data_IF_532934684588
#
_entry.id   IF_532934684588
#
_cell.length_a   1.000
_cell.length_b   1.000
_cell.length_c   1.000
_cell.angle_alpha   90.00
_cell.angle_beta   90.00
_cell.angle_gamma   90.00
#
_symmetry.space_group_name_H-M   'P 1'
#
loop_
_entity.id
_entity.type
_entity.pdbx_description
1 polymer ?
#
# COMPACT_ATOMS: atom_id res chain seq x y z
N UNK A 1 14.31 -16.94 9.52
CA UNK A 1 12.94 -16.20 9.03
C UNK A 1 12.26 -16.65 11.12
N UNK A 2 12.28 -14.83 11.55
CA UNK A 2 11.41 -14.83 12.93
C UNK A 2 9.76 -14.99 12.40
N UNK A 3 9.23 -16.04 12.90
CA UNK A 3 7.41 -16.56 12.94
C UNK A 3 7.03 -15.09 13.12
N UNK A 4 6.45 -14.45 12.23
CA UNK A 4 5.49 -13.21 12.97
C UNK A 4 4.61 -14.51 13.21
N UNK A 5 3.63 -13.97 14.23
CA UNK A 5 2.58 -14.52 14.92
C UNK A 5 1.72 -13.91 13.95
N UNK A 6 0.76 -14.75 12.68
CA UNK A 6 -0.09 -14.64 11.84
C UNK A 6 -1.43 -13.94 12.99
N UNK A 7 -2.18 -12.72 13.05
CA UNK A 7 -2.75 -12.06 13.40
C UNK A 7 -4.17 -12.45 12.95
N UNK A 8 -5.20 -13.04 14.15
CA UNK A 8 -6.26 -13.04 13.53
C UNK A 8 -6.99 -12.45 12.35
N UNK A 9 -6.58 -11.47 12.60
CA UNK A 9 -7.22 -10.25 11.82
C UNK A 9 -6.65 -10.45 10.49
N UNK A 10 -5.65 -10.15 9.96
CA UNK A 10 -4.47 -10.90 8.94
C UNK A 10 -5.37 -11.89 8.37
N UNK A 11 -6.04 -12.90 8.50
CA UNK A 11 -6.64 -14.02 8.20
C UNK A 11 -7.93 -13.72 7.75
N UNK A 12 -7.94 -13.11 8.93
CA UNK A 12 -9.89 -12.61 8.20
C UNK A 12 -9.53 -11.60 7.16
N UNK A 13 -8.82 -10.80 7.30
CA UNK A 13 -9.07 -9.36 5.82
C UNK A 13 -8.29 -10.38 4.78
N UNK A 14 -7.78 -11.27 4.81
CA UNK A 14 -7.25 -12.01 3.43
C UNK A 14 -8.09 -12.86 3.29
N UNK A 15 -8.96 -13.56 3.74
CA UNK A 15 -9.96 -14.48 3.26
C UNK A 15 -11.38 -13.84 3.10
N UNK A 16 -11.74 -12.60 3.49
CA UNK A 16 -12.70 -11.40 3.27
C UNK A 16 -12.42 -11.14 1.78
N UNK A 17 -10.95 -10.46 1.72
CA UNK A 17 -10.97 -10.18 0.49
C UNK A 17 -10.79 -11.02 -0.91
N UNK A 18 -10.47 -12.66 -0.63
CA UNK A 18 -10.31 -13.42 -1.61
C UNK A 18 -11.68 -13.49 -1.98
N UNK A 19 -12.81 -14.00 -0.91
CA UNK A 19 -14.15 -14.31 -1.01
C UNK A 19 -14.75 -12.92 -1.84
N UNK A 20 -14.30 -11.71 -1.66
CA UNK A 20 -15.24 -10.75 -2.25
C UNK A 20 -14.25 -10.56 -3.99
N UNK A 21 -13.50 -10.58 -4.21
CA UNK A 21 -12.91 -10.39 -5.50
C UNK A 21 -13.28 -11.79 -6.09
N UNK A 22 -13.24 -13.12 -5.86
CA UNK A 22 -13.63 -14.20 -6.36
C UNK A 22 -15.08 -14.33 -6.89
N UNK A 23 -15.93 -13.69 -5.74
CA UNK A 23 -17.48 -13.39 -6.39
C UNK A 23 -17.58 -12.32 -7.31
N UNK A 24 -16.78 -11.51 -7.55
CA UNK A 24 -16.73 -10.44 -8.45
C UNK A 24 -16.56 -10.85 -10.00
N UNK A 25 -15.81 -11.92 -9.99
CA UNK A 25 -15.63 -12.49 -11.53
C UNK A 25 -15.07 -11.67 -12.18
N UNK A 26 -14.41 -10.65 -11.60
CA UNK A 26 -13.25 -9.69 -12.36
C UNK A 26 -12.20 -10.25 -12.39
N UNK A 27 -11.60 -10.36 -11.25
CA UNK A 27 -10.64 -11.06 -11.10
C UNK A 27 -10.08 -12.32 -11.43
N UNK A 28 -9.16 -12.48 -12.05
CA UNK A 28 -8.35 -13.43 -12.62
C UNK A 28 -7.74 -14.56 -11.25
N UNK A 29 -7.01 -13.98 -10.90
CA UNK A 29 -6.08 -13.50 -9.80
C UNK A 29 -5.80 -12.73 -8.70
N UNK A 30 -5.47 -13.54 -7.65
CA UNK A 30 -4.50 -12.40 -6.17
C UNK A 30 -3.00 -13.31 -6.10
N UNK A 31 -2.37 -12.42 -6.20
CA UNK A 31 -1.10 -12.40 -5.18
C UNK A 31 -0.85 -11.70 -3.80
N UNK A 32 -0.77 -12.74 -2.74
CA UNK A 32 -1.05 -11.55 -1.48
C UNK A 32 0.14 -12.19 -1.33
N UNK A 33 0.36 -10.92 0.30
CA UNK A 33 1.53 -10.94 1.23
C UNK A 33 1.47 -12.38 1.81
N UNK A 34 0.29 -12.62 2.36
CA UNK A 34 0.05 -13.65 3.34
C UNK A 34 0.15 -15.32 3.01
N UNK A 35 0.19 -15.56 1.37
CA UNK A 35 0.64 -16.78 1.10
C UNK A 35 1.70 -16.77 0.29
N UNK A 36 2.70 -17.92 0.18
CA UNK A 36 3.60 -18.19 -0.70
C UNK A 36 3.21 -18.43 -1.93
N UNK A 37 2.57 -18.60 -2.62
CA UNK A 37 1.54 -18.83 -4.27
C UNK A 37 0.27 -18.02 -4.61
N UNK A 38 0.55 -17.57 -5.77
CA UNK A 38 -0.32 -16.92 -6.02
C UNK A 38 -2.26 -17.87 -6.40
N UNK A 39 -3.06 -17.26 -5.84
CA UNK A 39 -4.76 -17.69 -5.98
C UNK A 39 -5.11 -17.46 -7.11
N UNK A 40 -5.39 -18.20 -7.96
CA UNK A 40 -6.17 -18.36 -9.62
C UNK A 40 -7.05 -18.96 -9.82
N UNK A 41 -8.02 -17.89 -10.71
CA UNK A 41 -9.47 -18.12 -10.87
C UNK A 41 -9.82 -18.26 -12.20
N UNK A 42 -9.67 -19.48 -12.92
CA UNK A 42 -9.20 -19.85 -13.93
C UNK A 42 -11.63 -19.79 -14.52
N UNK A 43 -11.96 -19.79 -13.74
CA UNK A 43 -13.35 -19.58 -14.07
C UNK A 43 -13.78 -17.93 -14.06
N UNK A 44 -12.94 -17.17 -14.01
CA UNK A 44 -13.22 -15.70 -13.76
C UNK A 44 -13.32 -15.27 -15.44
N UNK A 45 -14.04 -14.54 -15.55
CA UNK A 45 -14.65 -13.38 -16.75
C UNK A 45 -13.62 -12.30 -17.14
N UNK A 46 -13.09 -11.92 -16.31
CA UNK A 46 -12.46 -10.78 -15.74
C UNK A 46 -11.09 -10.62 -16.62
N UNK A 47 -10.88 -10.05 -16.58
CA UNK A 47 -9.06 -9.42 -17.06
C UNK A 47 -8.04 -8.64 -15.98
N UNK A 48 -8.51 -8.86 -15.01
CA UNK A 48 -7.52 -8.49 -13.65
C UNK A 48 -7.35 -9.04 -12.56
N UNK A 49 -5.68 -8.89 -12.32
CA UNK A 49 -4.41 -9.73 -11.72
C UNK A 49 -5.04 -8.63 -10.22
N UNK A 50 -4.63 -8.82 -9.16
CA UNK A 50 -4.66 -8.17 -7.67
C UNK A 50 -3.51 -8.45 -6.87
N UNK A 51 -2.80 -7.64 -6.63
CA UNK A 51 -1.43 -7.99 -5.76
C UNK A 51 -1.91 -7.10 -4.54
N UNK A 52 -1.45 -7.53 -2.99
CA UNK A 52 -2.21 -7.05 -2.62
C UNK A 52 -1.43 -7.65 -1.23
N UNK A 53 -1.24 -6.56 -0.01
CA UNK A 53 -1.13 -6.83 1.67
C UNK A 53 -2.59 -6.76 2.08
N UNK A 54 -3.42 -7.56 2.26
CA UNK A 54 -4.59 -7.53 3.28
C UNK A 54 -4.76 -6.43 4.50
N UNK A 55 -3.40 -6.19 4.95
CA UNK A 55 -3.46 -5.84 6.32
C UNK A 55 -2.35 -5.27 6.75
N UNK A 56 -1.61 -4.25 6.17
CA UNK A 56 0.11 -3.72 6.19
C UNK A 56 0.02 -2.81 7.51
N UNK A 57 0.98 -3.39 8.37
CA UNK A 57 1.52 -3.31 9.17
C UNK A 57 0.79 -3.87 10.74
N UNK A 58 0.27 -5.20 10.48
CA UNK A 58 -0.03 -5.94 11.51
C UNK A 58 0.28 -6.30 12.43
N UNK A 59 1.18 -6.12 12.89
CA UNK A 59 2.42 -6.66 13.74
C UNK A 59 2.24 -5.06 15.18
N UNK A 60 1.75 -4.04 14.59
CA UNK A 60 1.50 -3.10 15.41
C UNK A 60 0.17 -2.68 15.88
N UNK A 61 -0.92 -3.87 15.49
CA UNK A 61 -2.23 -3.71 16.36
C UNK A 61 -2.09 -4.06 17.37
N UNK A 62 -1.34 -4.52 17.97
CA UNK A 62 -0.85 -4.50 19.67
C UNK A 62 -0.72 -3.36 20.77
N UNK A 63 -0.58 -2.36 19.49
CA UNK A 63 0.14 -1.07 20.35
C UNK A 63 -0.91 0.43 19.35
N UNK A 64 -2.02 0.54 18.85
CA UNK A 64 -2.66 0.94 18.05
C UNK A 64 -2.31 1.81 17.05
N UNK A 65 -1.20 1.64 16.47
CA UNK A 65 -0.63 2.45 15.37
C UNK A 65 -1.65 2.00 14.27
N UNK A 66 -1.79 2.61 13.36
CA UNK A 66 -2.51 2.72 12.16
C UNK A 66 -2.66 1.86 11.15
N UNK A 67 -2.88 0.48 10.85
CA UNK A 67 -2.49 -0.15 9.59
C UNK A 67 -3.57 -0.16 8.56
N UNK A 68 -3.00 -0.94 7.19
CA UNK A 68 -3.75 -0.71 6.37
C UNK A 68 -3.62 -1.56 5.52
N UNK A 69 -4.19 -1.41 3.90
CA UNK A 69 -4.58 -2.37 3.08
C UNK A 69 -3.78 -1.67 1.60
N UNK A 70 -2.60 -2.48 1.44
CA UNK A 70 -2.02 -2.01 0.07
C UNK A 70 -2.56 -2.99 -1.33
N UNK A 71 -2.37 -2.53 -2.49
CA UNK A 71 -2.96 -3.04 -3.69
C UNK A 71 -2.65 -2.27 -4.83
N UNK A 72 -2.40 -3.34 -5.57
CA UNK A 72 -1.96 -2.94 -6.86
C UNK A 72 -3.10 -3.98 -8.28
N UNK A 73 -3.44 -3.50 -9.20
CA UNK A 73 -4.07 -4.09 -10.34
C UNK A 73 -3.65 -4.22 -11.61
N UNK A 74 -3.60 -5.00 -12.14
CA UNK A 74 -2.77 -5.30 -13.21
C UNK A 74 -4.11 -5.77 -13.94
N UNK A 75 -3.92 -5.05 -15.45
CA UNK A 75 -4.71 -5.43 -16.89
C UNK A 75 -4.37 -7.00 -17.79
N UNK A 76 -4.75 -8.38 -17.68
CA UNK A 76 -4.30 -9.45 -18.57
C UNK A 76 -4.41 -9.16 -20.21
N UNK A 77 -3.43 -9.38 -20.51
CA UNK A 77 -3.57 -9.55 -22.42
C UNK A 77 -4.12 -10.06 -22.61
N UNK A 78 -5.18 -10.64 -23.40
CA UNK A 78 -6.22 -11.52 -23.93
C UNK A 78 -5.70 -12.78 -24.20
N UNK A 79 -4.41 -12.93 -24.57
CA UNK A 79 -3.58 -13.89 -25.04
C UNK A 79 -2.29 -14.60 -23.99
N UNK A 80 -2.48 -13.94 -23.19
CA UNK A 80 -1.98 -14.42 -22.20
C UNK A 80 -1.79 -15.43 -21.11
N UNK A 81 -1.20 -16.59 -21.17
CA UNK A 81 -2.14 -17.47 -20.35
C UNK A 81 -1.70 -17.61 -18.52
N UNK A 82 -2.65 -17.67 -18.23
CA UNK A 82 -3.03 -17.47 -16.78
C UNK A 82 -1.82 -18.00 -15.75
N UNK A 83 -0.56 -17.52 -15.30
CA UNK A 83 -0.05 -18.34 -14.57
C UNK A 83 0.64 -17.77 -13.14
N UNK A 84 1.58 -17.93 -12.29
CA UNK A 84 2.22 -16.94 -11.42
C UNK A 84 3.11 -15.64 -12.14
N UNK A 85 3.78 -16.41 -13.00
CA UNK A 85 4.53 -15.47 -13.66
C UNK A 85 3.69 -14.06 -14.07
N UNK A 86 2.36 -13.97 -14.23
CA UNK A 86 1.43 -13.14 -14.75
C UNK A 86 1.48 -11.83 -13.61
N UNK A 87 1.99 -12.20 -13.00
CA UNK A 87 1.94 -10.82 -11.26
C UNK A 87 3.78 -10.33 -11.39
N UNK A 88 4.18 -11.11 -12.36
CA UNK A 88 5.19 -10.46 -12.27
C UNK A 88 6.18 -9.36 -13.33
N UNK A 89 5.64 -8.59 -13.40
CA UNK A 89 5.37 -7.20 -14.02
C UNK A 89 6.11 -6.09 -13.38
N UNK A 90 6.27 -5.17 -14.31
CA UNK A 90 6.43 -3.73 -13.80
C UNK A 90 5.76 -2.82 -12.77
N UNK A 91 5.48 -2.20 -11.85
CA UNK A 91 4.49 -1.28 -11.14
C UNK A 91 4.15 0.20 -12.34
N UNK A 92 4.75 -0.02 -13.51
CA UNK A 92 4.53 0.99 -14.22
C UNK A 92 3.30 0.75 -15.50
N UNK A 93 3.08 -1.08 -15.36
CA UNK A 93 2.29 -1.39 -16.25
C UNK A 93 0.74 -1.67 -15.37
N UNK A 94 0.40 -1.42 -13.86
CA UNK A 94 -0.87 -1.17 -13.02
C UNK A 94 -1.52 -0.37 -14.31
N UNK A 95 -2.66 -0.59 -14.13
CA UNK A 95 -3.83 0.14 -14.37
C UNK A 95 -4.17 0.30 -13.51
N UNK A 96 -4.31 0.59 -11.72
CA UNK A 96 -4.26 1.10 -10.85
C UNK A 96 -3.77 0.65 -9.64
N UNK A 97 -3.77 1.52 -8.79
CA UNK A 97 -2.55 0.89 -7.53
C UNK A 97 -3.18 2.31 -6.76
N UNK A 98 -3.18 1.49 -4.95
CA UNK A 98 -3.79 2.49 -4.06
C UNK A 98 -3.42 1.84 -2.65
N UNK A 99 -4.08 2.44 -1.39
CA UNK A 99 -3.86 1.85 -0.35
C UNK A 99 -4.87 2.41 0.36
N UNK A 100 -5.39 1.75 1.55
CA UNK A 100 -6.54 2.08 3.00
C UNK A 100 -5.64 2.43 3.71
N UNK A 101 -5.57 3.72 4.57
CA UNK A 101 -5.29 3.47 5.77
C UNK A 101 -6.71 3.30 7.13
N UNK A 102 -6.29 2.59 7.83
CA UNK A 102 -7.75 2.64 9.06
C UNK A 102 -6.83 2.74 10.39
N UNK A 103 -6.98 4.40 10.42
CA UNK A 103 -6.90 5.40 11.79
C UNK A 103 -7.95 6.12 12.41
N UNK A 104 -7.24 7.39 13.03
CA UNK A 104 -8.53 8.07 12.94
C UNK A 104 -9.77 8.67 11.84
N UNK A 105 -8.83 8.66 11.05
CA UNK A 105 -10.46 8.40 9.95
C UNK A 105 -9.84 7.23 8.69
N UNK A 106 -10.51 6.64 7.82
CA UNK A 106 -10.14 5.85 7.10
C UNK A 106 -9.99 6.44 5.73
N UNK A 107 -9.22 6.41 5.15
CA UNK A 107 -8.94 7.33 3.81
C UNK A 107 -8.18 6.16 2.84
N UNK A 108 -8.70 6.17 1.79
CA UNK A 108 -8.47 5.36 0.27
C UNK A 108 -7.56 6.69 -0.62
N UNK A 109 -6.05 5.85 -0.49
CA UNK A 109 -5.44 7.08 -1.72
C UNK A 109 -5.29 6.32 -3.17
N UNK A 110 -5.94 6.86 -4.37
CA UNK A 110 -5.59 5.73 -5.50
C UNK A 110 -5.21 6.55 -6.26
N UNK A 111 -4.67 5.73 -7.38
CA UNK A 111 -4.28 6.31 -8.49
C UNK A 111 -4.54 5.17 -9.67
N UNK A 112 -5.37 5.44 -10.75
CA UNK A 112 -5.15 5.11 -12.16
C UNK A 112 -5.13 5.67 -13.38
N UNK A 113 -3.72 6.26 -12.74
CA UNK A 113 -2.63 6.00 -13.96
C UNK A 113 -3.21 7.97 -14.42
N UNK A 114 -3.97 8.55 -13.88
CA UNK A 114 -4.34 10.02 -14.25
C UNK A 114 -4.61 11.18 -13.14
N UNK A 115 -3.24 10.46 -12.07
CA UNK A 115 -2.76 11.10 -11.12
C UNK A 115 -3.13 10.48 -9.80
N UNK A 116 -3.12 11.01 -8.95
CA UNK A 116 -3.39 10.70 -7.38
C UNK A 116 -4.57 11.43 -6.92
N UNK A 117 -5.53 10.61 -6.10
CA UNK A 117 -6.28 11.01 -5.17
C UNK A 117 -6.71 10.40 -3.95
N UNK A 118 -7.09 11.28 -2.64
CA UNK A 118 -7.70 10.89 -1.61
C UNK A 118 -8.99 10.59 -1.54
N UNK A 119 -9.41 9.82 -0.74
CA UNK A 119 -11.02 9.80 -0.40
C UNK A 119 -11.37 9.25 0.96
N UNK A 120 -11.81 10.13 1.60
CA UNK A 120 -12.36 9.96 2.65
C UNK A 120 -13.49 8.95 2.98
N UNK A 121 -13.11 7.50 4.15
CA UNK A 121 -14.89 7.17 4.69
C UNK A 121 -15.75 8.24 5.05
N UNK A 122 -16.90 8.08 4.95
CA UNK A 122 -17.95 8.61 5.57
C UNK A 122 -19.13 7.79 6.23
N UNK A 123 -18.54 6.64 7.49
CA UNK A 123 -19.52 5.89 7.88
C UNK A 123 -21.41 5.97 8.14
N UNK A 124 -21.79 7.50 8.24
CA UNK A 124 -23.07 7.74 8.28
C UNK A 124 -23.73 7.52 6.70
N UNK A 125 -22.78 7.79 5.39
CA UNK A 125 -22.91 7.61 4.10
C UNK A 125 -22.40 6.03 3.60
N UNK A 126 -21.37 5.44 4.05
CA UNK A 126 -21.19 4.10 3.59
C UNK A 126 -20.49 4.55 2.75
N UNK A 127 -19.92 5.69 2.65
CA UNK A 127 -19.19 5.64 1.09
C UNK A 127 -17.88 6.40 1.33
N UNK A 128 -17.22 6.23 0.45
CA UNK A 128 -15.69 7.29 -0.01
C UNK A 128 -16.16 8.80 -0.91
N UNK A 129 -15.72 9.77 0.26
CA UNK A 129 -15.73 10.99 -0.85
C UNK A 129 -14.47 11.38 -1.09
N UNK A 130 -14.49 12.15 -1.81
CA UNK A 130 -13.13 12.88 -2.49
C UNK A 130 -12.78 13.81 -1.96
N UNK A 131 -11.86 13.61 -0.74
CA UNK A 131 -11.35 14.80 -0.06
C UNK A 131 -10.17 15.60 -0.32
N UNK A 132 -9.08 14.62 -0.84
CA UNK A 132 -7.91 15.23 -1.63
C UNK A 132 -7.42 14.76 -2.94
N UNK A 133 -8.11 15.87 -3.92
CA UNK A 133 -7.74 16.04 -5.37
C UNK A 133 -6.30 16.49 -6.28
N UNK A 134 -5.97 15.52 -6.66
CA UNK A 134 -4.79 15.47 -7.51
C UNK A 134 -3.19 15.82 -6.31
N UNK A 135 -3.21 14.98 -5.56
CA UNK A 135 -2.30 14.60 -4.44
C UNK A 135 -0.79 14.77 -5.23
N UNK A 136 0.57 15.89 -5.75
CA UNK A 136 1.40 16.08 -5.58
C UNK A 136 2.66 15.85 -4.44
N UNK A 137 3.39 15.34 -4.85
CA UNK A 137 4.80 15.78 -4.06
C UNK A 137 5.02 17.33 -3.91
N UNK A 138 5.51 17.54 -3.05
CA UNK A 138 6.26 18.95 -3.34
C UNK A 138 7.45 19.12 -3.91
N UNK A 139 7.93 20.29 -4.95
CA UNK A 139 9.12 20.29 -5.40
C UNK A 139 10.17 20.73 -4.22
N UNK A 140 9.86 20.76 -3.00
CA UNK A 140 10.99 20.77 -1.91
C UNK A 140 9.80 20.57 -0.57
N UNK A 141 10.32 19.17 0.03
CA UNK A 141 10.06 18.65 1.35
C UNK A 141 10.24 19.59 2.06
N UNK A 142 9.71 19.12 3.53
CA UNK A 142 9.95 20.23 4.90
C UNK A 142 9.85 19.25 5.97
N UNK A 143 9.75 17.42 5.82
CA UNK A 143 9.12 16.90 6.71
C UNK A 143 10.50 15.90 6.17
N UNK A 144 11.17 14.95 6.85
CA UNK A 144 11.31 13.60 7.29
C UNK A 144 10.72 11.90 8.02
N UNK A 145 11.06 11.21 7.43
CA UNK A 145 10.35 10.39 8.65
C UNK A 145 11.45 9.03 8.67
N UNK A 146 12.04 8.48 9.37
CA UNK A 146 12.84 7.52 9.50
C UNK A 146 13.49 6.63 10.80
N UNK A 147 13.25 5.69 11.03
CA UNK A 147 13.62 4.88 12.04
C UNK A 147 14.98 5.30 12.61
N UNK A 148 15.08 6.06 13.49
CA UNK A 148 16.11 6.10 13.98
C UNK A 148 16.74 5.01 15.17
N UNK A 149 16.24 4.77 15.56
CA UNK A 149 16.38 3.50 16.42
C UNK A 149 17.42 2.33 15.78
N UNK A 150 16.97 2.54 14.40
CA UNK A 150 18.19 1.55 13.36
C UNK A 150 19.38 2.10 13.00
N UNK A 151 19.95 3.28 14.26
CA UNK A 151 21.08 4.19 13.67
C UNK A 151 22.26 3.61 13.53
N UNK A 152 22.64 2.51 14.43
CA UNK A 152 23.86 1.69 14.69
C UNK A 152 23.78 0.90 13.32
N UNK A 153 22.81 0.50 12.83
CA UNK A 153 23.02 -0.28 11.31
C UNK A 153 22.68 0.35 10.21
N UNK A 154 22.64 1.87 9.94
CA UNK A 154 22.84 2.99 9.10
C UNK A 154 24.35 2.66 8.15
N UNK A 155 23.54 2.74 6.86
CA UNK A 155 25.07 2.90 6.02
C UNK A 155 25.59 4.27 6.36
N UNK A 156 27.31 4.91 6.07
CA UNK A 156 27.27 6.00 6.28
C UNK A 156 26.66 7.03 4.99
N UNK A 157 25.99 6.42 4.11
CA UNK A 157 25.15 7.62 3.44
C UNK A 157 23.91 8.12 3.97
N UNK A 158 22.77 6.78 4.43
CA UNK A 158 22.26 7.13 5.52
C UNK A 158 22.44 8.43 6.89
N UNK A 159 23.49 8.05 7.24
CA UNK A 159 23.96 8.87 8.67
C UNK A 159 23.91 10.43 8.20
N UNK A 160 24.65 10.35 6.97
CA UNK A 160 25.23 11.70 6.44
C UNK A 160 24.02 12.33 5.69
N UNK A 161 22.46 11.45 5.44
CA UNK A 161 21.37 12.07 4.92
C UNK A 161 20.84 12.87 5.93
N UNK A 162 20.56 11.75 7.10
CA UNK A 162 20.21 12.30 7.91
C UNK A 162 20.55 13.58 8.97
N UNK A 163 21.72 13.26 9.07
CA UNK A 163 22.65 14.64 9.64
C UNK A 163 22.14 15.72 9.01
N UNK A 164 22.09 15.78 8.00
CA UNK A 164 21.83 17.13 6.52
C UNK A 164 20.60 17.81 7.11
N UNK A 165 19.51 16.42 6.82
CA UNK A 165 18.11 17.03 7.02
C UNK A 165 17.66 17.61 8.28
N UNK A 166 18.43 16.99 9.48
CA UNK A 166 18.63 17.81 10.62
C UNK A 166 18.95 19.33 10.95
N UNK A 167 19.82 19.58 10.15
CA UNK A 167 20.79 20.22 9.97
C UNK A 167 20.60 21.92 9.95
N UNK A 168 19.81 21.18 8.40
CA UNK A 168 19.94 22.47 7.57
C UNK A 168 18.11 22.08 6.60
N UNK A 169 17.43 23.67 6.80
CA UNK A 169 16.11 23.71 5.77
C UNK A 169 17.41 24.81 5.17
N UNK A 170 17.61 25.06 4.13
CA UNK A 170 18.16 25.91 3.12
C UNK A 170 17.10 27.18 2.48
N UNK A 171 15.91 26.66 2.58
CA UNK A 171 15.24 27.64 2.03
C UNK A 171 14.69 28.75 3.09
N UNK A 172 14.56 28.42 4.12
CA UNK A 172 14.32 29.07 5.39
C UNK A 172 14.80 29.23 6.67
N UNK A 173 16.09 28.62 6.73
CA UNK A 173 17.52 28.05 7.85
C UNK A 173 16.92 27.54 8.85
N UNK A 174 15.51 26.62 8.86
CA UNK A 174 14.74 25.59 9.54
C UNK A 174 15.37 24.35 9.57
N UNK A 175 15.88 23.46 10.28
CA UNK A 175 15.46 21.93 10.35
C UNK A 175 14.61 21.45 9.84
N UNK A 176 14.55 20.01 8.89
CA UNK A 176 13.42 19.33 8.46
C UNK A 176 12.66 18.99 10.09
N UNK A 177 11.22 18.90 10.05
CA UNK A 177 10.37 18.44 11.10
C UNK A 177 10.70 16.28 10.86
N UNK A 178 10.49 16.08 11.82
CA UNK A 178 10.67 14.66 12.06
C UNK A 178 9.01 14.55 12.34
N UNK A 179 8.27 13.06 11.30
CA UNK A 179 7.21 12.69 11.87
C UNK A 179 7.76 11.04 12.07
N UNK A 180 6.83 10.59 12.29
CA UNK A 180 6.60 8.87 12.66
C UNK A 180 5.42 8.11 11.84
#
# INVERSE_FOLDING_TARGET
MQGESVQKLDIIAHETMLAVLKRRGHCMGVASEELDNAVLFPQARGGYLVVVDPLDGSSNIDVDVSIGTIFGILRMKPETPLSEESFLVSGRNYAAAGYVIYGSSTVLVLSTGKGVHGFTWDPGAGEFFLSHENIRCPTRGNIYSVNEGNTARWTPGVKRWVDHVKQENKADGRPYSHRY
#
